data_IF_704252146436
#
_entry.id   IF_704252146436
#
_cell.length_a   1.000
_cell.length_b   1.000
_cell.length_c   1.000
_cell.angle_alpha   90.00
_cell.angle_beta   90.00
_cell.angle_gamma   90.00
#
_symmetry.space_group_name_H-M   'P 1'
#
loop_
_entity.id
_entity.type
_entity.pdbx_description
1 polymer ?
#
# COMPACT_ATOMS: atom_id res chain seq x y z
N UNK A 1 -33.36 -16.86 25.12
CA UNK A 1 -34.70 -17.99 24.76
C UNK A 1 -35.77 -18.07 26.00
N UNK A 2 -36.55 -17.99 25.65
CA UNK A 2 -37.17 -17.99 27.49
C UNK A 2 -38.07 -19.81 26.79
N UNK A 3 -37.84 -20.86 27.23
CA UNK A 3 -38.21 -22.24 27.36
C UNK A 3 -39.94 -21.85 27.81
N UNK A 4 -40.72 -21.83 26.97
CA UNK A 4 -41.99 -22.00 27.31
C UNK A 4 -42.49 -23.71 27.89
N UNK A 5 -43.20 -23.70 28.77
CA UNK A 5 -43.13 -25.13 29.43
C UNK A 5 -44.32 -25.99 28.76
N UNK A 6 -44.23 -25.94 27.43
CA UNK A 6 -44.91 -26.93 26.95
C UNK A 6 -43.94 -28.40 26.98
N UNK A 7 -44.81 -29.47 26.99
CA UNK A 7 -44.19 -31.16 27.36
C UNK A 7 -42.94 -31.63 26.06
N UNK A 8 -43.21 -30.56 24.65
CA UNK A 8 -42.20 -31.20 24.04
C UNK A 8 -42.04 -30.25 22.85
N UNK A 9 -40.95 -29.85 23.16
CA UNK A 9 -40.33 -28.32 22.13
C UNK A 9 -39.23 -29.19 21.18
N UNK A 10 -39.26 -29.54 19.75
CA UNK A 10 -38.58 -29.70 18.85
C UNK A 10 -37.89 -28.90 18.13
N UNK A 11 -36.52 -28.92 18.41
CA UNK A 11 -35.82 -27.52 17.73
C UNK A 11 -35.11 -28.32 16.75
N UNK A 12 -35.14 -28.19 15.45
CA UNK A 12 -34.29 -28.90 14.99
C UNK A 12 -33.34 -27.96 14.58
N UNK A 13 -31.66 -28.39 14.29
CA UNK A 13 -30.56 -27.83 13.88
C UNK A 13 -29.79 -28.32 12.75
N UNK A 14 -29.62 -27.35 11.91
CA UNK A 14 -29.03 -27.96 10.61
C UNK A 14 -27.15 -27.89 11.25
N UNK A 15 -26.00 -28.65 10.95
CA UNK A 15 -24.71 -28.58 10.89
C UNK A 15 -24.26 -28.71 9.72
N UNK A 16 -23.75 -27.41 9.40
CA UNK A 16 -22.93 -27.27 7.98
C UNK A 16 -21.30 -27.66 8.23
N UNK A 17 -21.09 -28.46 7.71
CA UNK A 17 -19.12 -28.81 7.79
C UNK A 17 -19.04 -28.70 6.30
N UNK A 18 -18.14 -27.42 6.00
CA UNK A 18 -17.54 -26.98 4.42
C UNK A 18 -16.60 -26.27 4.57
N UNK A 19 -15.97 -26.09 3.99
CA UNK A 19 -14.66 -25.01 3.72
C UNK A 19 -15.28 -23.64 4.22
N UNK A 20 -14.53 -22.46 4.33
CA UNK A 20 -15.31 -20.91 4.23
C UNK A 20 -14.54 -20.50 3.07
N UNK A 21 -15.20 -21.15 1.96
CA UNK A 21 -15.06 -20.63 0.36
C UNK A 21 -16.21 -19.30 0.32
N UNK A 22 -16.24 -18.86 -0.32
CA UNK A 22 -17.37 -17.35 -0.30
C UNK A 22 -17.82 -17.91 -1.38
N UNK A 23 -18.00 -18.52 -2.14
CA UNK A 23 -19.06 -19.33 -3.09
C UNK A 23 -19.47 -20.70 -2.94
N UNK A 24 -18.94 -21.56 -1.81
CA UNK A 24 -20.06 -22.09 -0.96
C UNK A 24 -20.60 -21.84 -0.06
N UNK A 25 -20.33 -20.94 0.65
CA UNK A 25 -21.46 -19.94 1.28
C UNK A 25 -22.38 -19.41 0.92
N UNK A 26 -21.89 -18.94 0.12
CA UNK A 26 -23.06 -18.16 -1.12
C UNK A 26 -24.52 -19.16 -1.28
N UNK A 27 -24.37 -20.21 -1.67
CA UNK A 27 -24.90 -20.74 -2.73
C UNK A 27 -26.17 -21.45 -1.86
N UNK A 28 -25.50 -21.36 -0.46
CA UNK A 28 -26.96 -21.51 0.09
C UNK A 28 -28.03 -20.59 0.37
N UNK A 29 -27.49 -19.77 0.02
CA UNK A 29 -28.60 -18.06 0.29
C UNK A 29 -29.43 -18.01 1.85
N UNK A 30 -28.40 -18.09 2.43
CA UNK A 30 -29.15 -17.77 4.31
C UNK A 30 -28.05 -17.04 4.77
N UNK A 31 -26.84 -16.26 3.99
CA UNK A 31 -26.21 -14.73 4.59
C UNK A 31 -24.84 -15.53 5.08
N UNK A 32 -24.52 -16.75 4.89
CA UNK A 32 -23.33 -17.36 5.79
C UNK A 32 -21.83 -16.67 5.11
N UNK A 33 -22.09 -16.16 4.15
CA UNK A 33 -20.54 -15.16 3.54
C UNK A 33 -20.62 -14.51 4.36
N UNK A 34 -21.35 -14.04 5.56
CA UNK A 34 -21.05 -13.17 6.47
C UNK A 34 -20.61 -13.20 6.80
N UNK A 35 -20.44 -14.64 7.64
CA UNK A 35 -19.45 -15.18 8.68
C UNK A 35 -18.01 -14.92 8.58
N UNK A 36 -17.84 -14.83 6.94
CA UNK A 36 -16.12 -14.02 6.37
C UNK A 36 -15.68 -12.94 7.41
N UNK A 37 -15.10 -12.61 7.99
CA UNK A 37 -14.85 -11.70 8.93
C UNK A 37 -14.10 -10.72 8.27
N UNK A 38 -14.24 -9.58 7.56
CA UNK A 38 -13.35 -8.92 6.92
C UNK A 38 -13.33 -7.50 7.89
N UNK A 39 -12.24 -6.89 8.24
CA UNK A 39 -11.97 -6.33 9.10
C UNK A 39 -12.43 -4.33 8.31
N UNK A 40 -13.34 -3.89 9.01
CA UNK A 40 -13.84 -2.84 8.41
C UNK A 40 -15.33 -3.19 7.46
N UNK A 41 -16.06 -4.05 7.61
CA UNK A 41 -16.99 -4.69 6.98
C UNK A 41 -17.83 -3.93 5.66
N UNK A 42 -17.97 -2.78 6.35
CA UNK A 42 -18.70 -1.53 5.80
C UNK A 42 -17.98 -1.10 4.53
N UNK A 43 -17.07 -0.84 4.71
CA UNK A 43 -15.87 -0.17 3.44
C UNK A 43 -15.09 -1.68 2.52
N UNK A 44 -14.53 -2.46 3.25
CA UNK A 44 -13.95 -3.37 2.58
C UNK A 44 -14.79 -4.50 1.79
N UNK A 45 -15.41 -5.03 2.35
CA UNK A 45 -16.15 -5.71 1.82
C UNK A 45 -16.68 -5.62 0.29
N UNK A 46 -17.50 -4.94 0.21
CA UNK A 46 -17.69 -4.21 -1.11
C UNK A 46 -16.95 -4.28 -2.26
N UNK A 47 -15.33 -3.88 -1.90
CA UNK A 47 -14.22 -3.83 -2.48
C UNK A 47 -13.76 -5.65 -2.76
N UNK A 48 -13.59 -6.19 -1.85
CA UNK A 48 -13.23 -7.28 -1.99
C UNK A 48 -14.31 -8.52 -2.10
N UNK A 49 -15.41 -8.16 -2.42
CA UNK A 49 -16.28 -9.04 -3.09
C UNK A 49 -16.76 -8.65 -4.43
N UNK A 50 -16.73 -7.30 -4.77
CA UNK A 50 -17.37 -7.24 -6.20
C UNK A 50 -16.04 -6.23 -7.15
N UNK A 51 -15.06 -6.38 -6.62
CA UNK A 51 -13.94 -6.10 -7.24
C UNK A 51 -12.74 -6.95 -7.48
N UNK A 52 -12.05 -7.01 -6.29
CA UNK A 52 -11.06 -8.18 -5.94
C UNK A 52 -11.35 -9.52 -6.05
N UNK A 53 -12.74 -10.31 -5.43
CA UNK A 53 -12.28 -11.67 -5.60
C UNK A 53 -12.85 -12.00 -7.22
N UNK A 54 -14.13 -11.22 -8.34
CA UNK A 54 -14.12 -10.98 -8.99
C UNK A 54 -12.85 -11.38 -10.44
N UNK A 55 -12.65 -10.44 -10.24
CA UNK A 55 -11.43 -10.58 -11.05
C UNK A 55 -9.89 -11.25 -11.06
N UNK A 56 -9.98 -11.85 -9.96
CA UNK A 56 -9.09 -12.46 -9.76
C UNK A 56 -9.34 -14.50 -9.88
N UNK A 57 -10.64 -14.60 -9.56
CA UNK A 57 -11.32 -15.79 -10.59
C UNK A 57 -11.43 -15.91 -11.62
N UNK A 58 -12.31 -14.95 -12.68
CA UNK A 58 -11.95 -14.60 -13.94
C UNK A 58 -10.32 -14.88 -14.44
N UNK A 59 -9.61 -14.15 -13.69
CA UNK A 59 -7.98 -14.28 -14.26
C UNK A 59 -7.45 -15.66 -14.45
N UNK A 60 -8.16 -16.39 -12.97
CA UNK A 60 -7.75 -17.77 -12.75
C UNK A 60 -8.36 -18.79 -14.03
N UNK A 61 -9.52 -18.33 -14.03
CA UNK A 61 -10.18 -19.50 -14.99
C UNK A 61 -9.74 -19.61 -16.52
N UNK A 62 -8.62 -18.44 -16.94
CA UNK A 62 -7.87 -18.22 -18.35
C UNK A 62 -6.48 -18.83 -17.28
N UNK A 63 -5.82 -18.55 -16.83
CA UNK A 63 -4.19 -18.38 -15.85
C UNK A 63 -4.03 -19.77 -15.10
N UNK A 64 -3.74 -20.96 -15.10
CA UNK A 64 -3.57 -21.79 -14.04
C UNK A 64 -3.10 -21.64 -12.67
N UNK A 65 -2.17 -20.79 -12.82
CA UNK A 65 -0.95 -20.32 -11.96
C UNK A 65 -1.79 -19.06 -10.98
N UNK A 66 -2.11 -19.23 -9.91
CA UNK A 66 -2.42 -18.18 -8.68
C UNK A 66 -1.11 -16.86 -8.65
N UNK A 67 -0.33 -17.27 -8.78
CA UNK A 67 1.39 -16.25 -8.46
C UNK A 67 1.45 -15.39 -9.78
N UNK A 68 0.69 -15.79 -11.18
CA UNK A 68 0.75 -15.26 -12.27
C UNK A 68 -0.44 -14.43 -12.22
N UNK A 69 -1.84 -14.91 -11.47
CA UNK A 69 -3.07 -14.27 -11.57
C UNK A 69 -2.61 -13.04 -10.88
N UNK A 70 -1.91 -13.24 -9.53
CA UNK A 70 -1.79 -12.17 -8.37
C UNK A 70 -0.81 -10.84 -9.29
N UNK A 71 0.43 -11.43 -9.41
CA UNK A 71 1.21 -10.52 -10.72
C UNK A 71 0.24 -9.50 -11.20
N UNK A 72 -0.65 -10.25 -12.41
CA UNK A 72 -0.99 -9.45 -13.30
C UNK A 72 -1.92 -8.64 -12.94
N UNK A 73 -2.71 -8.84 -11.76
CA UNK A 73 -3.77 -8.30 -10.99
C UNK A 73 -3.32 -7.49 -10.80
N UNK A 74 -1.57 -7.07 -9.92
CA UNK A 74 -0.99 -6.13 -9.17
C UNK A 74 -0.61 -4.95 -10.40
N UNK A 75 -0.64 -5.52 -12.08
CA UNK A 75 -0.35 -4.39 -12.92
C UNK A 75 -1.66 -3.60 -12.90
N UNK A 76 -3.12 -4.48 -13.25
CA UNK A 76 -4.07 -3.61 -13.23
C UNK A 76 -4.85 -2.87 -12.36
N UNK A 77 -4.29 -3.37 -11.53
CA UNK A 77 -4.17 -1.87 -10.37
C UNK A 77 -3.74 -1.11 -9.98
N UNK A 78 -2.59 -1.00 -10.61
CA UNK A 78 -1.32 0.18 -10.70
C UNK A 78 -2.11 0.65 -11.91
N UNK A 79 -2.24 0.22 -13.12
CA UNK A 79 -2.91 1.06 -14.36
C UNK A 79 -4.20 1.52 -13.29
N UNK A 80 -4.93 0.58 -12.81
CA UNK A 80 -6.58 1.63 -12.59
C UNK A 80 -5.66 3.05 -11.42
N UNK A 81 -5.03 2.75 -10.66
CA UNK A 81 -4.72 3.78 -9.84
C UNK A 81 -3.62 4.88 -10.20
N UNK A 82 -3.37 4.46 -11.77
CA UNK A 82 -2.19 5.23 -12.16
C UNK A 82 -2.31 6.97 -12.04
N UNK A 83 -4.18 7.30 -12.87
CA UNK A 83 -4.13 8.82 -12.27
C UNK A 83 -4.20 9.44 -11.36
N UNK A 84 -4.54 8.63 -10.00
CA UNK A 84 -4.17 9.18 -8.72
C UNK A 84 -2.77 9.33 -8.57
N UNK A 85 -1.75 8.60 -8.88
CA UNK A 85 -0.36 8.23 -9.08
C UNK A 85 0.09 9.38 -9.74
N UNK A 86 -0.61 9.64 -10.93
CA UNK A 86 0.64 11.20 -11.48
C UNK A 86 -0.27 12.11 -10.69
N UNK A 87 -1.27 12.70 -9.88
CA UNK A 87 -1.91 13.60 -9.14
C UNK A 87 -0.82 13.26 -8.34
N UNK A 88 -0.54 12.88 -7.75
CA UNK A 88 0.84 12.67 -6.25
C UNK A 88 1.89 13.08 -6.35
N UNK A 89 2.20 12.49 -7.93
CA UNK A 89 3.55 12.78 -8.04
C UNK A 89 3.68 14.35 -8.41
N UNK A 90 2.64 14.91 -9.45
CA UNK A 90 2.77 16.17 -9.27
C UNK A 90 2.75 17.07 -8.31
N UNK A 91 2.07 16.84 -7.43
CA UNK A 91 2.30 17.24 -6.15
C UNK A 91 3.19 17.25 -5.17
N UNK A 92 3.58 16.53 -5.50
CA UNK A 92 5.48 15.79 -5.07
C UNK A 92 6.22 17.01 -5.31
N UNK A 93 6.30 17.24 -7.00
CA UNK A 93 7.29 17.98 -8.17
C UNK A 93 6.94 19.27 -7.46
N UNK A 94 5.37 20.17 -7.09
CA UNK A 94 5.40 21.39 -6.51
C UNK A 94 6.33 21.30 -4.98
N UNK A 95 5.90 20.14 -4.19
CA UNK A 95 6.45 20.10 -3.20
C UNK A 95 7.92 20.86 -3.10
N UNK A 96 8.41 19.56 -3.83
CA UNK A 96 10.52 19.99 -4.15
C UNK A 96 10.53 21.51 -4.67
N UNK A 97 9.91 22.09 -5.42
CA UNK A 97 10.34 23.18 -5.91
C UNK A 97 10.27 24.33 -5.02
N UNK A 98 9.52 23.88 -3.62
CA UNK A 98 9.14 25.12 -2.69
C UNK A 98 10.30 25.00 -1.38
N UNK A 99 10.69 23.72 -1.64
CA UNK A 99 11.31 22.86 -0.17
C UNK A 99 12.57 24.09 0.32
N UNK A 100 13.48 24.45 -0.62
CA UNK A 100 14.31 25.72 -0.28
C UNK A 100 14.30 27.01 0.10
N UNK A 101 12.81 27.34 -0.49
CA UNK A 101 12.17 28.49 0.24
C UNK A 101 12.08 27.88 1.86
N UNK A 102 10.78 27.07 1.84
CA UNK A 102 10.86 26.07 3.46
C UNK A 102 11.76 25.87 4.26
N UNK A 103 13.03 25.50 3.91
CA UNK A 103 14.37 25.14 4.59
C UNK A 103 15.04 26.56 4.83
N UNK A 104 15.12 27.54 3.99
CA UNK A 104 15.76 29.47 4.60
C UNK A 104 14.60 29.54 5.73
N UNK A 105 12.76 29.59 5.46
CA UNK A 105 12.20 29.75 6.44
C UNK A 105 12.27 29.60 7.93
N UNK A 106 12.71 28.35 7.92
CA UNK A 106 12.97 27.05 9.24
C UNK A 106 14.55 27.74 9.94
N UNK A 107 15.47 28.05 9.00
CA UNK A 107 16.64 28.60 9.42
C UNK A 107 16.48 29.97 9.64
N UNK A 108 15.97 30.83 9.42
CA UNK A 108 15.50 32.24 10.00
C UNK A 108 14.82 32.50 10.88
N UNK A 109 13.69 31.72 11.22
CA UNK A 109 12.57 31.12 12.77
C UNK A 109 13.32 30.19 13.22
N UNK A 110 14.52 29.56 13.64
CA UNK A 110 15.15 28.39 14.57
C UNK A 110 14.05 28.88 16.06
N UNK A 111 14.44 29.55 16.03
CA UNK A 111 13.78 30.04 17.82
C UNK A 111 12.41 30.49 17.95
N UNK A 112 11.63 30.15 17.09
CA UNK A 112 10.42 30.24 16.81
C UNK A 112 9.86 29.49 16.11
N UNK A 113 9.11 28.13 16.31
CA UNK A 113 8.56 26.93 15.40
C UNK A 113 7.06 27.22 15.29
N UNK A 114 6.46 28.32 15.65
CA UNK A 114 5.49 28.64 15.88
C UNK A 114 4.88 29.45 14.34
N UNK A 115 5.76 30.69 14.57
CA UNK A 115 6.07 31.72 13.39
C UNK A 115 6.43 30.90 12.16
N UNK A 116 7.39 30.26 11.72
CA UNK A 116 8.09 29.00 10.71
C UNK A 116 6.82 28.37 10.50
N UNK A 117 6.24 27.83 11.04
CA UNK A 117 5.23 26.71 10.28
C UNK A 117 3.59 27.82 10.53
N UNK A 118 3.65 28.97 10.64
CA UNK A 118 2.52 30.06 10.15
C UNK A 118 2.75 30.82 8.81
N UNK A 119 4.46 30.90 8.14
CA UNK A 119 4.89 31.07 7.25
C UNK A 119 4.77 30.20 6.12
N UNK A 120 5.41 29.00 6.61
CA UNK A 120 5.29 27.96 5.14
C UNK A 120 3.61 27.35 4.99
N UNK A 121 2.54 27.64 5.83
CA UNK A 121 1.45 27.74 5.68
C UNK A 121 0.98 28.38 4.66
N UNK A 122 1.47 29.73 4.98
CA UNK A 122 0.99 30.72 3.83
C UNK A 122 1.48 30.11 2.64
N UNK A 123 2.91 30.15 2.84
CA UNK A 123 3.42 29.68 1.12
C UNK A 123 2.45 28.62 0.54
N UNK A 124 2.34 27.37 1.72
CA UNK A 124 1.29 26.56 0.74
C UNK A 124 0.10 26.80 0.26
N UNK A 125 -0.34 27.54 0.97
CA UNK A 125 -1.41 28.80 0.48
C UNK A 125 -1.32 29.38 -0.89
N UNK A 126 -0.59 30.34 -0.56
CA UNK A 126 0.22 31.10 -2.25
C UNK A 126 0.34 30.07 -3.14
N UNK A 127 1.30 29.26 -2.85
CA UNK A 127 1.53 28.57 -4.08
C UNK A 127 0.53 27.50 -4.13
N UNK A 128 -1.16 27.12 -3.87
CA UNK A 128 -2.18 26.23 -4.20
C UNK A 128 -1.64 24.84 -4.18
N UNK A 129 -0.66 24.71 -2.77
CA UNK A 129 0.11 23.10 -2.90
C UNK A 129 -0.81 22.86 -1.35
N UNK A 130 -1.59 21.60 -1.54
CA UNK A 130 -1.84 20.99 -0.66
C UNK A 130 -1.08 19.46 0.14
N UNK A 131 -0.17 20.03 1.19
CA UNK A 131 0.79 19.09 1.99
C UNK A 131 0.21 17.70 2.28
N UNK A 132 -1.24 17.84 2.16
CA UNK A 132 -2.01 16.52 2.23
C UNK A 132 -2.03 15.29 0.71
N UNK A 133 -1.52 15.75 0.33
CA UNK A 133 -1.91 15.37 -1.11
C UNK A 133 -0.63 14.28 -1.43
N UNK A 134 0.63 14.54 -0.45
CA UNK A 134 1.26 13.55 -0.51
C UNK A 134 0.87 12.32 -0.03
N UNK A 135 0.29 12.23 1.08
CA UNK A 135 -0.27 11.24 1.53
C UNK A 135 -1.20 10.72 1.33
N UNK A 136 -2.28 11.34 0.35
CA UNK A 136 -3.41 10.76 0.05
C UNK A 136 -3.86 9.50 -0.87
N UNK A 137 -2.67 9.37 -1.37
CA UNK A 137 -2.32 7.51 -1.91
C UNK A 137 -2.44 6.29 -0.98
N UNK A 138 -1.62 6.85 0.28
CA UNK A 138 -1.75 5.47 1.54
C UNK A 138 -3.28 5.34 1.76
N UNK A 139 -3.55 6.73 2.12
CA UNK A 139 -5.14 6.74 2.62
C UNK A 139 -6.13 5.72 1.90
N UNK A 140 -6.11 6.09 0.45
CA UNK A 140 -6.86 5.02 -0.24
C UNK A 140 -6.31 3.76 -0.76
N UNK A 141 -4.80 3.50 -0.44
CA UNK A 141 -4.20 1.77 -0.17
C UNK A 141 -5.11 1.09 1.13
N UNK A 142 -4.92 1.77 2.40
CA UNK A 142 -5.29 0.97 3.39
C UNK A 142 -7.29 0.32 3.48
N UNK A 143 -7.82 0.53 2.60
CA UNK A 143 -8.88 0.04 2.55
C UNK A 143 -8.73 -1.16 1.25
N UNK A 144 -7.57 -1.01 0.43
CA UNK A 144 -7.20 -2.01 -0.59
C UNK A 144 -6.36 -3.18 0.16
N UNK A 145 -5.43 -2.44 1.40
CA UNK A 145 -4.55 -3.30 1.73
C UNK A 145 -5.27 -4.54 2.79
N UNK A 146 -6.38 -4.01 3.45
CA UNK A 146 -7.69 -4.90 4.52
C UNK A 146 -8.49 -5.74 3.67
N UNK A 147 -9.29 -5.09 2.32
CA UNK A 147 -9.86 -6.40 1.30
C UNK A 147 -9.14 -7.10 0.86
N UNK A 148 -7.77 -6.84 0.86
CA UNK A 148 -6.36 -7.97 -0.07
C UNK A 148 -6.61 -9.02 1.00
N UNK A 149 -5.85 -8.75 2.18
CA UNK A 149 -5.62 -9.50 3.49
C UNK A 149 -6.72 -10.36 3.39
N UNK A 150 -7.96 -9.94 3.84
CA UNK A 150 -9.23 -10.55 3.97
C UNK A 150 -9.50 -11.74 2.92
N UNK A 151 -9.35 -11.20 1.48
CA UNK A 151 -9.51 -12.21 0.24
C UNK A 151 -8.25 -13.15 0.23
N UNK A 152 -6.90 -12.69 0.79
CA UNK A 152 -5.64 -13.46 0.49
C UNK A 152 -5.72 -14.81 1.96
N UNK A 153 -6.70 -14.59 3.25
CA UNK A 153 -6.64 -15.48 4.29
C UNK A 153 -7.90 -16.15 4.20
N UNK A 154 -8.68 -15.71 3.53
CA UNK A 154 -10.21 -16.61 3.24
C UNK A 154 -10.33 -17.11 1.77
N UNK A 155 -9.78 -17.18 0.70
CA UNK A 155 -9.54 -17.72 -0.27
C UNK A 155 -8.85 -19.19 -0.07
N UNK A 156 -9.80 -20.18 -0.08
CA UNK A 156 -9.42 -21.78 0.35
C UNK A 156 -8.06 -22.02 -1.18
N UNK A 157 -8.73 -21.84 -2.34
CA UNK A 157 -7.90 -22.06 -3.72
C UNK A 157 -6.30 -21.39 -3.31
N UNK A 158 -6.20 -20.54 -2.96
CA UNK A 158 -4.50 -19.96 -2.60
C UNK A 158 -3.88 -21.20 -1.76
N UNK A 159 -4.44 -21.66 -0.76
CA UNK A 159 -4.00 -22.80 0.16
C UNK A 159 -3.14 -23.99 -0.78
N UNK A 160 -1.88 -23.82 -0.71
CA UNK A 160 -1.08 -24.68 -1.22
C UNK A 160 -0.84 -24.23 -3.01
N UNK A 161 -1.32 -23.27 -3.11
CA UNK A 161 -1.29 -23.01 -4.75
C UNK A 161 0.35 -22.10 -4.00
N UNK A 162 1.60 -22.86 -4.94
CA UNK A 162 3.00 -22.90 -4.94
C UNK A 162 3.34 -21.73 -6.12
N UNK A 163 4.15 -21.07 -5.93
CA UNK A 163 4.99 -20.15 -6.92
C UNK A 163 6.09 -19.55 -6.97
N UNK A 164 6.91 -20.08 -7.82
CA UNK A 164 8.43 -19.78 -7.34
C UNK A 164 8.77 -21.04 -6.51
N UNK A 165 9.37 -20.04 -5.71
CA UNK A 165 10.33 -21.01 -4.20
C UNK A 165 9.07 -20.82 -3.16
N UNK A 166 7.86 -20.43 -3.34
CA UNK A 166 6.69 -20.55 -2.47
C UNK A 166 6.09 -21.41 -1.91
N UNK A 167 5.98 -22.38 -1.72
CA UNK A 167 5.05 -23.19 -1.23
C UNK A 167 3.38 -23.14 -0.97
N UNK A 168 3.16 -22.45 -0.63
CA UNK A 168 1.70 -21.84 0.07
C UNK A 168 1.54 -20.27 -0.27
N UNK A 169 0.92 -19.77 -1.44
CA UNK A 169 0.52 -18.38 -0.93
C UNK A 169 -0.59 -17.54 -0.35
N UNK A 170 -1.17 -18.59 0.69
CA UNK A 170 -2.27 -18.32 2.00
C UNK A 170 -1.10 -18.32 3.31
N UNK A 171 -0.05 -18.59 3.02
CA UNK A 171 1.06 -18.65 4.13
C UNK A 171 1.86 -17.57 4.03
N UNK A 172 2.68 -17.42 5.31
CA UNK A 172 4.10 -17.07 5.37
C UNK A 172 4.79 -17.24 4.09
N UNK A 173 5.64 -17.03 3.42
CA UNK A 173 7.10 -17.90 2.57
C UNK A 173 8.18 -17.82 3.56
N UNK A 174 8.68 -18.24 4.70
CA UNK A 174 9.45 -18.07 5.63
C UNK A 174 10.60 -19.01 4.80
N UNK A 175 12.14 -18.15 5.03
CA UNK A 175 12.84 -18.37 4.50
C UNK A 175 14.11 -18.68 5.63
N UNK A 176 13.54 -18.12 6.75
CA UNK A 176 14.48 -18.25 8.32
C UNK A 176 13.49 -18.08 9.30
N UNK A 177 13.69 -19.27 10.58
CA UNK A 177 12.89 -19.21 11.57
C UNK A 177 13.89 -18.68 12.88
N UNK A 178 13.52 -17.67 13.53
CA UNK A 178 13.65 -17.22 15.11
C UNK A 178 13.98 -18.13 15.92
N UNK A 179 15.33 -18.27 16.56
CA UNK A 179 15.36 -19.10 18.44
C UNK A 179 14.66 -18.24 18.45
N UNK A 180 14.04 -17.00 18.99
CA UNK A 180 13.77 -15.56 19.58
C UNK A 180 12.17 -15.13 19.33
N UNK A 181 11.78 -14.78 20.22
CA UNK A 181 10.45 -13.70 19.17
C UNK A 181 10.91 -12.54 19.29
N UNK A 182 10.88 -11.46 18.20
CA UNK A 182 10.89 -10.12 18.16
C UNK A 182 9.91 -9.39 19.13
N UNK A 183 10.34 -8.39 20.10
CA UNK A 183 9.70 -7.82 21.04
C UNK A 183 8.73 -6.61 20.00
N UNK A 184 7.88 -6.43 20.29
CA UNK A 184 7.00 -5.52 19.63
C UNK A 184 5.70 -6.22 18.86
N UNK A 185 6.10 -6.88 18.01
CA UNK A 185 5.52 -7.96 17.08
C UNK A 185 5.77 -9.54 17.21
N UNK A 186 5.91 -9.74 17.90
CA UNK A 186 6.14 -11.16 18.56
C UNK A 186 6.26 -12.09 17.11
N UNK A 187 7.10 -11.71 16.23
CA UNK A 187 7.82 -12.29 14.98
C UNK A 187 8.77 -13.13 15.30
N UNK A 188 9.10 -14.74 15.25
CA UNK A 188 9.50 -15.66 14.88
C UNK A 188 10.43 -16.28 13.73
N UNK A 189 9.99 -15.67 12.54
CA UNK A 189 10.03 -15.91 11.32
C UNK A 189 10.41 -14.78 10.61
N UNK A 190 11.54 -15.48 9.24
CA UNK A 190 11.82 -13.73 8.43
C UNK A 190 10.84 -14.63 7.32
N UNK A 191 10.04 -13.96 6.24
CA UNK A 191 9.72 -13.87 4.93
C UNK A 191 10.72 -13.51 3.80
N UNK A 192 10.87 -14.22 3.03
CA UNK A 192 11.51 -13.70 1.91
C UNK A 192 10.93 -12.86 1.02
N UNK A 193 9.47 -12.77 0.58
CA UNK A 193 8.97 -12.04 -0.11
C UNK A 193 8.35 -10.26 0.61
N UNK A 194 8.28 -10.47 2.11
CA UNK A 194 8.46 -9.47 2.66
C UNK A 194 9.22 -8.62 3.15
N UNK A 195 11.00 -9.26 2.94
CA UNK A 195 11.88 -8.10 2.64
C UNK A 195 11.99 -7.49 1.59
N UNK A 196 11.86 -8.79 -0.14
CA UNK A 196 11.95 -8.02 -1.37
C UNK A 196 10.87 -6.35 -1.02
N UNK A 197 9.58 -7.01 -0.87
CA UNK A 197 8.75 -6.06 -0.65
C UNK A 197 9.34 -4.51 0.21
N UNK A 198 10.16 -4.80 1.37
CA UNK A 198 10.64 -3.63 2.45
C UNK A 198 11.39 -2.55 1.73
N UNK A 199 12.44 -3.78 0.68
CA UNK A 199 13.37 -3.15 -0.06
C UNK A 199 13.14 -2.28 -1.19
N UNK A 200 11.83 -3.12 -2.34
CA UNK A 200 11.39 -2.21 -3.25
C UNK A 200 10.02 -1.00 -2.79
N UNK A 201 9.88 -0.87 -1.50
CA UNK A 201 9.04 0.20 -0.99
C UNK A 201 10.26 1.14 -0.26
N UNK A 202 11.49 1.02 0.14
CA UNK A 202 12.49 1.70 0.66
C UNK A 202 13.24 2.38 -0.59
N UNK A 203 13.05 1.80 -2.31
CA UNK A 203 13.50 2.44 -3.10
C UNK A 203 12.41 3.37 -3.28
N UNK A 204 11.29 2.81 -3.44
CA UNK A 204 9.69 3.74 -3.24
C UNK A 204 10.22 5.00 -3.09
N UNK A 205 9.94 5.04 -1.43
CA UNK A 205 10.28 6.11 -0.53
C UNK A 205 11.06 7.15 -1.07
N UNK A 206 12.73 6.60 -0.89
CA UNK A 206 13.09 7.22 -1.65
C UNK A 206 13.05 7.79 -2.81
N UNK A 207 12.80 7.43 -3.84
CA UNK A 207 12.31 8.03 -4.83
C UNK A 207 11.25 9.32 -4.83
N UNK A 208 10.52 9.39 -4.02
CA UNK A 208 9.25 9.80 -3.25
C UNK A 208 9.50 11.28 -2.11
N UNK A 209 10.07 10.98 -2.01
CA UNK A 209 10.21 11.94 -0.35
C UNK A 209 11.10 12.84 -0.46
N UNK A 210 10.89 14.19 -0.42
CA UNK A 210 12.08 15.12 -0.57
C UNK A 210 12.10 16.07 0.64
N UNK A 211 11.41 16.28 1.64
CA UNK A 211 11.62 16.61 2.40
C UNK A 211 12.64 16.11 4.16
N UNK A 212 13.39 17.37 4.17
CA UNK A 212 14.66 16.43 4.96
C UNK A 212 13.90 16.18 6.39
N UNK A 213 12.88 16.98 7.02
CA UNK A 213 12.23 16.71 8.12
C UNK A 213 11.50 15.13 7.92
N UNK A 214 10.75 14.84 6.94
CA UNK A 214 10.22 13.00 6.32
C UNK A 214 11.64 12.27 5.92
N UNK A 215 12.90 12.63 6.19
CA UNK A 215 13.69 11.33 6.19
C UNK A 215 13.40 10.10 7.16
N UNK A 216 13.13 10.70 8.67
CA UNK A 216 12.91 9.56 9.37
C UNK A 216 12.23 8.79 9.08
N UNK A 217 11.25 8.95 7.93
CA UNK A 217 9.63 8.55 7.62
C UNK A 217 10.13 7.63 6.77
N UNK A 218 10.95 7.59 5.88
CA UNK A 218 12.08 6.75 5.00
C UNK A 218 12.51 5.80 5.30
N UNK A 219 13.13 5.82 6.49
CA UNK A 219 13.78 4.59 7.36
C UNK A 219 12.86 3.67 8.05
N UNK A 220 12.02 4.68 8.74
CA UNK A 220 11.22 3.94 10.04
C UNK A 220 10.00 3.28 9.05
N UNK A 221 9.13 3.62 8.48
CA UNK A 221 8.41 2.85 7.85
C UNK A 221 8.46 1.82 7.10
N UNK A 222 9.10 1.77 5.86
CA UNK A 222 9.31 0.70 5.49
C UNK A 222 9.71 -0.72 6.26
N UNK A 223 10.91 -0.09 7.39
CA UNK A 223 11.50 -1.43 8.51
C UNK A 223 10.18 -1.98 8.97
N UNK A 224 9.04 -0.94 9.52
CA UNK A 224 8.29 -1.46 10.31
C UNK A 224 6.92 -2.08 9.57
N UNK A 225 6.71 -1.35 8.90
CA UNK A 225 6.25 -2.21 7.42
C UNK A 225 6.49 -3.91 7.50
N UNK A 226 7.82 -3.58 6.79
CA UNK A 226 8.25 -5.29 6.54
C UNK A 226 8.35 -6.02 7.71
N UNK A 227 8.54 -5.86 8.84
CA UNK A 227 8.27 -6.68 10.40
C UNK A 227 6.85 -7.08 10.61
N UNK A 228 5.67 -5.97 10.09
CA UNK A 228 4.68 -6.99 10.17
C UNK A 228 3.92 -7.84 9.22
N UNK A 229 4.40 -7.29 8.09
CA UNK A 229 4.64 -7.86 6.72
C UNK A 229 5.33 -9.85 6.80
N UNK A 230 5.94 -9.56 7.53
CA UNK A 230 6.59 -11.25 7.66
C UNK A 230 5.47 -12.25 8.44
N UNK A 231 4.18 -11.99 8.99
CA UNK A 231 3.22 -12.66 9.54
C UNK A 231 2.14 -12.37 8.13
N UNK A 232 2.20 -11.99 7.23
CA UNK A 232 1.40 -11.84 6.35
C UNK A 232 1.16 -12.97 5.00
N UNK A 233 0.40 -13.74 4.36
CA UNK A 233 0.34 -14.78 3.52
C UNK A 233 1.39 -13.75 2.43
N UNK A 234 1.81 -14.97 1.95
CA UNK A 234 2.66 -14.99 0.93
C UNK A 234 2.34 -14.29 -0.65
N UNK A 235 1.27 -14.60 -0.84
CA UNK A 235 0.01 -14.02 -1.87
C UNK A 235 0.48 -12.16 -1.85
N UNK A 236 0.07 -12.03 -0.26
CA UNK A 236 -0.37 -10.64 0.00
C UNK A 236 1.19 -9.56 -0.58
N UNK A 237 2.39 -10.30 0.51
CA UNK A 237 3.34 -9.92 -0.07
C UNK A 237 4.01 -9.62 -1.55
N UNK A 238 3.44 -10.69 -1.93
CA UNK A 238 3.74 -10.67 -3.84
C UNK A 238 2.93 -10.04 -4.38
N UNK A 239 1.89 -9.47 -3.96
CA UNK A 239 0.87 -8.51 -4.44
C UNK A 239 1.37 -7.20 -4.46
N UNK A 240 1.66 -6.69 -3.20
CA UNK A 240 2.76 -5.88 -2.88
C UNK A 240 4.57 -5.57 -3.38
N UNK A 241 5.06 -6.66 -3.36
CA UNK A 241 6.00 -6.52 -4.21
C UNK A 241 6.03 -6.42 -5.49
N UNK A 242 5.30 -6.73 -6.44
CA UNK A 242 5.01 -6.37 -7.79
C UNK A 242 4.32 -5.12 -7.83
N UNK A 243 3.23 -4.70 -7.15
CA UNK A 243 2.87 -3.34 -6.87
C UNK A 243 4.05 -2.13 -7.53
N UNK A 244 4.82 -2.49 -6.18
CA UNK A 244 5.80 -1.59 -5.77
C UNK A 244 6.57 -1.38 -6.85
N UNK A 245 7.66 -2.60 -7.89
CA UNK A 245 8.01 -2.75 -8.57
C UNK A 245 7.41 -1.83 -10.00
N UNK A 246 6.32 -2.03 -10.31
CA UNK A 246 5.61 -1.27 -11.21
C UNK A 246 5.86 0.26 -11.13
N UNK A 247 5.10 0.38 -9.61
CA UNK A 247 5.18 2.33 -9.10
C UNK A 247 6.82 2.59 -9.40
N UNK A 248 7.80 1.37 -9.59
CA UNK A 248 9.35 2.15 -9.40
C UNK A 248 9.72 2.24 -10.92
N UNK A 249 9.27 1.22 -12.02
CA UNK A 249 9.44 1.51 -13.38
C UNK A 249 8.43 2.49 -13.59
N UNK A 250 7.27 2.99 -13.34
CA UNK A 250 6.32 3.85 -13.84
C UNK A 250 6.83 5.32 -13.54
N UNK A 251 7.15 5.07 -12.32
CA UNK A 251 8.11 6.42 -12.06
C UNK A 251 9.58 6.81 -12.36
N UNK A 252 10.20 5.84 -12.35
CA UNK A 252 11.80 6.01 -13.01
C UNK A 252 11.30 6.43 -14.78
N UNK A 253 10.51 5.65 -15.00
CA UNK A 253 10.37 6.58 -17.18
C UNK A 253 9.80 7.89 -17.27
N UNK A 254 8.52 8.07 -15.78
CA UNK A 254 8.25 9.87 -16.04
C UNK A 254 8.70 10.55 -15.51
N UNK A 255 10.01 9.83 -14.56
CA UNK A 255 11.17 10.96 -14.29
C UNK A 255 12.34 11.02 -15.58
N UNK A 256 12.63 10.14 -16.21
CA UNK A 256 13.57 10.34 -17.68
C UNK A 256 12.62 11.41 -18.62
N UNK A 257 11.54 11.22 -18.97
CA UNK A 257 11.03 12.43 -19.76
C UNK A 257 10.82 13.60 -18.66
N UNK A 258 10.49 13.90 -17.88
CA UNK A 258 10.36 15.00 -17.23
C UNK A 258 11.05 14.96 -15.55
N UNK A 259 12.32 15.23 -15.67
CA UNK A 259 13.32 15.50 -14.61
C UNK A 259 12.63 16.08 -13.36
N UNK A 260 12.42 15.67 -12.51
CA UNK A 260 12.50 16.16 -11.30
C UNK A 260 13.54 17.10 -10.31
N UNK A 261 13.97 17.79 -9.85
CA UNK A 261 14.81 18.14 -8.99
C UNK A 261 15.39 17.42 -8.26
N UNK A 262 14.71 16.30 -7.77
CA UNK A 262 14.99 14.99 -6.82
C UNK A 262 16.28 14.29 -7.92
N UNK A 263 15.63 13.95 -8.84
CA UNK A 263 16.46 13.23 -9.82
C UNK A 263 17.78 13.63 -10.12
N UNK A 264 17.89 14.81 -9.99
CA UNK A 264 19.46 15.55 -10.38
C UNK A 264 20.11 15.70 -9.16
N UNK A 265 19.38 15.64 -7.80
CA UNK A 265 20.44 15.26 -6.16
C UNK A 265 20.80 14.00 -6.49
N UNK A 266 20.09 12.86 -6.73
CA UNK A 266 20.30 11.37 -6.66
C UNK A 266 21.43 10.92 -7.77
N UNK A 267 21.33 11.69 -9.08
CA UNK A 267 22.01 11.97 -10.11
C UNK A 267 23.74 12.51 -9.49
N UNK A 268 23.82 13.04 -8.73
CA UNK A 268 25.26 13.66 -8.07
C UNK A 268 24.93 15.15 -9.50
N UNK A 269 24.31 15.32 -10.55
CA UNK A 269 24.62 16.43 -11.59
C UNK A 269 23.90 17.54 -10.94
N UNK A 270 24.38 18.24 -10.09
CA UNK A 270 24.46 19.26 -9.57
C UNK A 270 24.61 20.28 -10.89
N UNK A 271 24.94 20.55 -11.83
CA UNK A 271 25.77 21.87 -12.73
C UNK A 271 23.58 22.12 -13.52
N UNK A 272 23.15 20.76 -13.56
CA UNK A 272 21.72 21.44 -14.25
C UNK A 272 20.84 21.82 -13.30
N UNK A 273 20.73 21.78 -11.92
CA UNK A 273 19.83 22.23 -10.68
C UNK A 273 20.09 23.56 -10.20
N UNK A 274 21.52 24.00 -10.91
CA UNK A 274 21.50 25.75 -10.92
C UNK A 274 20.93 26.36 -11.73
N UNK A 275 21.07 26.31 -12.86
CA UNK A 275 20.41 26.56 -14.29
C UNK A 275 18.75 26.59 -14.33
N UNK A 276 18.10 25.67 -13.56
CA UNK A 276 16.74 25.78 -14.20
C UNK A 276 16.06 26.28 -13.52
N UNK A 277 16.98 26.90 -11.82
CA UNK A 277 16.23 27.73 -10.96
C UNK A 277 16.93 29.02 -11.20
N UNK A 278 17.87 29.44 -12.43
CA UNK A 278 17.61 31.04 -13.00
C UNK A 278 16.43 31.15 -13.73
N UNK A 279 16.62 29.95 -14.87
CA UNK A 279 15.27 30.34 -15.89
C UNK A 279 14.00 30.05 -15.40
N UNK A 280 13.59 30.02 -14.57
CA UNK A 280 12.17 30.52 -13.80
C UNK A 280 11.56 31.77 -14.25
N UNK A 281 10.67 31.87 -15.16
CA UNK A 281 10.00 33.25 -15.69
C UNK A 281 9.58 33.53 -14.24
N UNK A 282 10.37 35.12 -14.16
CA UNK A 282 9.65 35.92 -13.01
C UNK A 282 8.18 36.45 -13.41
N UNK A 283 6.77 35.81 -13.04
CA UNK A 283 5.48 36.46 -13.59
C UNK A 283 5.66 37.43 -12.77
N UNK A 284 5.64 38.46 -13.71
CA UNK A 284 5.11 40.44 -13.41
C UNK A 284 3.83 39.92 -12.88
N UNK A 285 3.98 40.36 -11.66
CA UNK A 285 2.77 40.77 -11.17
C UNK A 285 1.67 42.02 -11.50
N UNK A 286 0.91 41.90 -12.52
CA UNK A 286 0.29 43.25 -12.64
C UNK A 286 -1.44 42.72 -12.10
#
# INVERSE_FOLDING_TARGET
>A
MEIKNDALEKSSFMILLTPLDYNILKSYEIDLEKTLRFSLDFMVRPIAQYVILPVLFFMHSVIPSWGIVIMLFALIMKIVLNPLTKTQMNSMKKMSQINPKITAIREKHKDDPVKANQQIMKIYKDEKINPAGGCLPMLIQLPILYALFGVFNSTIELRHAGFLWIKDLAAPDVILQLPFKLPIFGIDQISGLALLMGITMFIQQKMTVTDPKQKALVYIMPVMLTLLFFSFPAGLNLYYFMFNVFTILYQWWTNKKNPTPVTEVITGDKSNAVKNLKNTPKKRLT
#
